data_IF_306709792333
#
_entry.id   IF_306709792333
#
_cell.length_a   1.000
_cell.length_b   1.000
_cell.length_c   1.000
_cell.angle_alpha   90.00
_cell.angle_beta   90.00
_cell.angle_gamma   90.00
#
_symmetry.space_group_name_H-M   'P 1'
#
loop_
_entity.id
_entity.type
_entity.pdbx_description
1 polymer ?
#
# COMPACT_ATOMS: atom_id res chain seq x y z
N UNK A 1 15.45 -15.99 9.12
CA UNK A 1 15.83 -14.61 9.27
C UNK A 1 14.34 -14.32 9.18
N UNK A 2 13.82 -13.30 10.15
CA UNK A 2 13.01 -12.18 9.91
C UNK A 2 13.61 -11.24 9.08
N UNK A 3 13.58 -10.77 7.53
CA UNK A 3 14.11 -9.44 7.45
C UNK A 3 12.85 -8.57 8.39
N UNK A 4 13.50 -7.51 9.57
CA UNK A 4 13.27 -6.78 10.52
C UNK A 4 11.83 -5.58 9.11
N UNK A 5 10.64 -5.68 9.35
CA UNK A 5 10.21 -5.10 9.41
C UNK A 5 10.26 -3.12 9.05
N UNK A 6 10.96 -3.13 10.49
CA UNK A 6 11.53 -1.80 11.23
C UNK A 6 11.82 -0.79 9.60
N UNK A 7 12.48 -1.16 8.56
CA UNK A 7 13.18 -0.01 7.87
C UNK A 7 11.98 0.77 6.92
N UNK A 8 11.37 -0.34 6.17
CA UNK A 8 9.90 -0.18 5.65
C UNK A 8 9.12 0.72 6.89
N UNK A 9 8.41 0.51 8.38
CA UNK A 9 7.42 0.61 8.66
C UNK A 9 8.00 2.13 9.33
N UNK A 10 9.10 2.67 9.40
CA UNK A 10 9.57 4.04 9.75
C UNK A 10 9.62 4.87 8.28
N UNK A 11 9.53 4.37 7.34
CA UNK A 11 9.42 5.21 6.07
C UNK A 11 7.68 5.28 5.74
N UNK A 12 7.27 4.16 5.93
CA UNK A 12 5.71 4.52 5.69
C UNK A 12 5.28 5.82 6.61
N UNK A 13 5.63 5.64 8.01
CA UNK A 13 5.67 7.09 9.17
C UNK A 13 6.44 8.43 8.60
N UNK A 14 7.38 7.83 7.69
CA UNK A 14 7.76 9.59 7.45
C UNK A 14 6.70 9.63 6.14
N UNK A 15 6.50 9.01 5.19
CA UNK A 15 5.45 9.30 4.09
C UNK A 15 3.85 9.52 4.36
N UNK A 16 3.60 9.10 5.73
CA UNK A 16 2.38 9.60 6.25
C UNK A 16 2.61 10.94 6.52
N UNK A 17 3.34 11.16 7.62
CA UNK A 17 3.70 12.58 7.95
C UNK A 17 3.86 13.78 7.29
N UNK A 18 4.64 13.84 6.00
CA UNK A 18 4.96 14.70 4.59
C UNK A 18 2.87 14.76 4.21
N UNK A 19 2.66 13.75 4.00
CA UNK A 19 1.32 13.96 3.49
C UNK A 19 0.14 14.45 4.82
N UNK A 20 0.34 14.69 5.89
CA UNK A 20 -0.38 15.32 6.59
C UNK A 20 0.02 16.87 6.98
N UNK A 21 1.44 17.10 6.92
CA UNK A 21 2.07 17.78 7.67
C UNK A 21 3.10 18.70 6.04
N UNK A 22 3.11 18.51 5.15
CA UNK A 22 3.54 18.92 4.20
C UNK A 22 5.00 19.37 3.81
N UNK A 23 5.39 20.91 3.44
CA UNK A 23 6.40 21.18 3.85
C UNK A 23 6.79 21.90 5.45
N UNK A 24 6.43 21.71 6.19
CA UNK A 24 6.56 21.71 7.52
C UNK A 24 7.18 20.70 8.51
N UNK A 25 7.88 19.51 7.55
CA UNK A 25 8.39 17.97 8.30
C UNK A 25 10.04 18.46 7.80
N UNK A 26 10.66 17.63 9.02
CA UNK A 26 12.54 17.09 8.52
C UNK A 26 12.38 15.89 8.49
N UNK A 27 12.64 15.14 7.46
CA UNK A 27 12.53 13.84 7.04
C UNK A 27 14.23 13.24 7.51
N UNK A 28 14.69 12.71 8.45
CA UNK A 28 16.30 12.29 8.41
C UNK A 28 16.17 10.35 7.50
N UNK A 29 16.90 9.85 7.17
CA UNK A 29 16.89 8.76 6.01
C UNK A 29 18.73 8.78 6.33
N UNK A 30 18.85 7.23 6.16
CA UNK A 30 20.03 6.85 5.99
C UNK A 30 19.91 6.95 4.19
N UNK A 31 21.39 6.77 3.74
CA UNK A 31 21.30 6.68 2.04
C UNK A 31 20.78 5.28 1.79
N UNK A 32 20.88 4.11 2.64
CA UNK A 32 19.77 3.13 2.18
C UNK A 32 18.80 3.26 1.81
N UNK A 33 18.03 4.07 2.75
CA UNK A 33 16.64 4.60 2.67
C UNK A 33 16.07 5.44 2.10
N UNK A 34 16.86 6.13 1.01
CA UNK A 34 16.39 6.83 -0.35
C UNK A 34 17.01 5.92 -1.60
N UNK A 35 17.51 4.35 -1.65
CA UNK A 35 17.81 4.15 -2.75
C UNK A 35 16.29 3.17 -3.46
N UNK A 36 15.45 3.29 -2.37
CA UNK A 36 13.88 2.57 -2.94
C UNK A 36 13.00 3.61 -3.68
N UNK A 37 12.94 3.25 -5.30
CA UNK A 37 11.99 3.71 -5.80
C UNK A 37 10.95 4.16 -5.43
N UNK A 38 9.72 5.16 -4.55
CA UNK A 38 8.62 4.96 -4.10
C UNK A 38 7.57 5.64 -5.41
N UNK A 39 6.39 4.97 -4.82
CA UNK A 39 5.34 5.74 -5.85
C UNK A 39 5.06 6.90 -5.56
N UNK A 40 4.51 7.38 -7.13
CA UNK A 40 4.36 8.87 -6.77
C UNK A 40 3.28 9.23 -5.63
N UNK A 41 3.96 10.47 -5.31
CA UNK A 41 3.35 10.49 -3.67
C UNK A 41 1.43 11.11 -4.20
N UNK A 42 1.28 11.00 -5.24
CA UNK A 42 -0.80 11.15 -5.57
C UNK A 42 -1.26 9.97 -5.51
N UNK A 43 -0.38 8.84 -6.18
CA UNK A 43 -0.72 7.78 -6.19
C UNK A 43 -1.06 6.71 -4.82
N UNK A 44 0.05 7.30 -3.83
CA UNK A 44 -0.20 6.49 -2.49
C UNK A 44 -1.40 7.57 -1.66
N UNK A 45 -1.40 8.62 -1.57
CA UNK A 45 -2.27 9.71 -1.09
C UNK A 45 -3.76 8.98 -1.31
N UNK A 46 -4.09 8.74 -2.79
CA UNK A 46 -5.58 8.04 -3.66
C UNK A 46 -6.03 7.04 -2.86
N UNK A 47 -4.97 5.94 -1.92
CA UNK A 47 -5.29 4.35 -1.65
C UNK A 47 -5.37 4.75 0.21
N UNK A 48 -5.19 5.77 0.52
CA UNK A 48 -5.59 6.59 1.67
C UNK A 48 -7.18 6.72 2.25
N UNK A 49 -7.89 6.14 3.26
CA UNK A 49 -8.94 5.62 3.63
C UNK A 49 -9.35 6.46 4.43
N UNK A 50 -10.46 7.72 4.63
CA UNK A 50 -10.95 8.69 5.18
C UNK A 50 -12.10 8.09 6.00
N UNK A 51 -12.14 8.26 7.11
CA UNK A 51 -13.50 8.06 7.64
C UNK A 51 -13.80 8.85 9.18
N UNK A 52 -15.14 9.05 9.34
CA UNK A 52 -15.74 10.06 9.71
C UNK A 52 -16.61 9.58 10.73
N UNK A 53 -17.32 9.97 12.07
CA UNK A 53 -18.39 9.68 12.80
C UNK A 53 -19.36 10.26 12.09
N UNK A 54 -20.45 9.23 12.01
CA UNK A 54 -21.91 9.47 10.97
C UNK A 54 -21.56 9.42 9.67
N UNK A 55 -20.58 8.93 8.93
CA UNK A 55 -20.25 8.91 7.93
C UNK A 55 -20.77 7.42 7.02
N UNK A 56 -21.52 6.97 6.10
CA UNK A 56 -22.54 5.76 5.68
C UNK A 56 -20.78 5.37 4.74
N UNK A 57 -20.57 4.56 5.02
CA UNK A 57 -19.56 3.53 4.54
C UNK A 57 -19.97 2.20 4.16
N UNK A 58 -19.96 1.64 3.56
CA UNK A 58 -20.20 -0.10 2.79
C UNK A 58 -19.11 -1.03 3.88
N UNK A 59 -19.53 -1.63 4.76
CA UNK A 59 -18.66 -1.93 5.80
C UNK A 59 -18.01 -2.98 4.91
N UNK A 60 -18.22 -3.84 4.00
CA UNK A 60 -17.24 -4.99 3.44
C UNK A 60 -16.21 -4.43 2.42
N UNK A 61 -16.80 -3.12 1.68
CA UNK A 61 -15.50 -2.35 1.17
C UNK A 61 -14.52 -1.32 1.68
N UNK A 62 -14.92 -1.20 3.08
CA UNK A 62 -14.25 -0.76 3.81
C UNK A 62 -13.12 -1.69 4.13
N UNK A 63 -13.45 -3.29 4.28
CA UNK A 63 -12.21 -4.33 4.51
C UNK A 63 -11.65 -4.53 3.57
N UNK A 64 -12.11 -4.85 2.54
CA UNK A 64 -11.21 -4.79 1.29
C UNK A 64 -10.55 -3.75 0.88
N UNK A 65 -10.48 -2.39 0.76
CA UNK A 65 -9.78 -1.16 0.64
C UNK A 65 -8.75 -1.11 1.79
N UNK A 66 -9.01 -1.84 3.07
CA UNK A 66 -7.93 -2.05 3.87
C UNK A 66 -6.47 -3.02 3.68
N UNK A 67 -7.09 -4.40 2.62
CA UNK A 67 -6.59 -5.19 2.58
C UNK A 67 -5.31 -4.68 1.08
N UNK A 68 -6.04 -4.52 0.50
CA UNK A 68 -5.31 -3.30 -0.74
C UNK A 68 -4.65 -2.32 -0.61
N UNK A 69 -4.89 -1.83 0.89
CA UNK A 69 -3.93 -0.45 1.16
C UNK A 69 -2.42 -1.10 2.15
N UNK A 70 -2.78 -2.44 2.07
CA UNK A 70 -1.64 -3.60 2.69
C UNK A 70 -2.19 -3.89 3.96
N UNK A 71 -3.36 -3.51 4.61
CA UNK A 71 -3.32 -4.22 5.90
C UNK A 71 -3.49 -5.88 6.14
N UNK A 72 -3.15 -6.30 7.47
CA UNK A 72 -2.99 -8.01 7.64
C UNK A 72 -3.87 -7.88 8.57
N UNK A 73 -4.83 -8.82 8.17
CA UNK A 73 -6.37 -9.28 8.73
C UNK A 73 -5.53 -10.26 10.14
N UNK A 74 -5.87 -9.89 11.27
CA UNK A 74 -5.98 -10.35 12.20
C UNK A 74 -6.97 -10.91 13.53
N UNK A 75 -6.71 -11.87 14.21
CA UNK A 75 -7.96 -11.78 15.38
C UNK A 75 -8.34 -11.29 16.65
N UNK A 76 -7.12 -10.68 16.34
CA UNK A 76 -6.52 -9.32 17.58
C UNK A 76 -5.72 -8.09 16.90
N UNK A 77 -5.61 -7.03 17.21
CA UNK A 77 -4.64 -5.86 16.63
C UNK A 77 -3.57 -5.44 17.85
N UNK A 78 -2.51 -6.70 17.67
CA UNK A 78 -1.39 -6.53 18.43
C UNK A 78 0.24 -5.29 17.78
N UNK A 79 -0.25 -5.74 16.63
CA UNK A 79 0.69 -4.65 16.21
C UNK A 79 0.87 -3.28 15.09
N UNK A 80 1.55 -2.74 13.96
CA UNK A 80 1.18 -1.85 13.34
C UNK A 80 0.58 -2.72 12.34
N UNK A 81 0.29 -2.31 11.52
CA UNK A 81 -0.37 -2.52 9.66
C UNK A 81 -1.29 -3.98 10.04
N UNK A 82 -1.63 -4.26 10.81
CA UNK A 82 -3.07 -4.91 10.85
C UNK A 82 -4.28 -4.67 11.53
N UNK A 83 -5.48 -4.82 10.94
CA UNK A 83 -6.53 -5.08 11.18
C UNK A 83 -7.47 -6.08 12.16
N UNK A 84 -8.34 -5.99 13.08
CA UNK A 84 -9.29 -7.53 13.57
C UNK A 84 -10.70 -6.62 13.23
N UNK A 85 -11.54 -7.86 13.05
CA UNK A 85 -13.18 -7.54 12.83
C UNK A 85 -13.37 -8.43 14.36
N UNK A 86 -14.48 -8.09 14.45
CA UNK A 86 -15.48 -8.01 15.75
C UNK A 86 -17.06 -7.65 15.71
N UNK A 87 -17.40 -8.73 14.88
CA UNK A 87 -19.23 -8.44 14.50
C UNK A 87 -18.74 -6.70 14.11
N UNK A 88 -19.26 -5.93 14.41
CA UNK A 88 -19.99 -4.42 14.50
C UNK A 88 -18.69 -3.34 14.05
N UNK A 89 -17.83 -4.30 14.98
CA UNK A 89 -16.36 -3.31 15.45
C UNK A 89 -15.36 -4.30 14.96
N UNK A 90 -14.79 -2.81 13.91
CA UNK A 90 -13.19 -2.83 13.67
C UNK A 90 -11.93 -2.14 13.91
N UNK A 91 -10.91 -3.30 14.62
CA UNK A 91 -9.57 -2.47 15.20
C UNK A 91 -8.60 -2.14 14.24
N UNK A 92 -7.95 -0.87 14.02
CA UNK A 92 -7.27 -0.80 12.86
C UNK A 92 -6.03 -0.26 13.68
N UNK A 93 -4.44 -0.69 13.15
CA UNK A 93 -3.05 -0.39 13.81
C UNK A 93 -2.40 0.31 12.79
N UNK A 94 -2.64 1.78 12.65
CA UNK A 94 -1.50 2.30 11.83
C UNK A 94 -0.52 1.92 11.54
N UNK A 95 0.93 2.46 10.66
CA UNK A 95 2.33 2.58 11.12
C UNK A 95 2.44 3.76 11.90
N UNK A 96 1.93 5.31 11.93
CA UNK A 96 2.11 6.35 12.01
C UNK A 96 1.00 6.57 13.51
N UNK A 97 0.25 6.17 13.69
CA UNK A 97 0.01 6.51 14.86
C UNK A 97 -0.94 5.26 16.00
N UNK A 98 -1.32 5.68 16.96
CA UNK A 98 -1.98 5.15 18.16
C UNK A 98 -3.37 3.90 17.49
N UNK A 99 -3.37 2.63 17.66
CA UNK A 99 -4.40 2.39 17.33
C UNK A 99 -5.68 2.72 17.46
N UNK A 100 -6.73 2.10 16.49
CA UNK A 100 -8.71 2.94 16.41
C UNK A 100 -9.70 1.83 16.34
N UNK A 101 -10.61 2.33 17.26
CA UNK A 101 -11.70 1.17 17.00
C UNK A 101 -12.71 1.99 16.58
N UNK A 102 -13.45 1.40 15.64
CA UNK A 102 -14.61 1.35 14.66
C UNK A 102 -15.92 0.89 15.31
N UNK A 103 -16.82 1.34 15.51
CA UNK A 103 -18.20 0.90 15.98
C UNK A 103 -18.88 1.47 14.49
N UNK A 104 -19.71 0.26 14.00
CA UNK A 104 -20.83 0.46 12.82
C UNK A 104 -21.76 0.42 13.31
N UNK A 105 -22.88 0.56 12.91
CA UNK A 105 -24.57 0.19 12.97
C UNK A 105 -25.01 -0.21 11.34
N UNK A 106 -24.81 -1.19 11.07
CA UNK A 106 -24.69 -1.51 9.46
C UNK A 106 -24.50 -0.79 8.60
N UNK A 107 -23.57 0.06 7.90
CA UNK A 107 -23.09 0.83 7.06
C UNK A 107 -23.05 2.20 7.51
N UNK A 108 -23.15 2.29 9.00
CA UNK A 108 -23.03 3.98 9.45
C UNK A 108 -21.58 3.74 10.57
N UNK A 109 -20.76 4.30 10.51
CA UNK A 109 -19.57 4.55 11.21
C UNK A 109 -20.36 5.64 12.93
N UNK A 110 -20.53 4.91 13.90
CA UNK A 110 -21.14 5.28 14.79
C UNK A 110 -19.93 5.79 15.69
N UNK A 111 -19.38 4.96 15.54
CA UNK A 111 -17.92 5.66 17.28
C UNK A 111 -16.79 5.34 16.07
N UNK A 112 -16.11 6.16 16.83
CA UNK A 112 -14.15 6.57 16.25
C UNK A 112 -13.66 6.61 18.08
N UNK A 113 -12.68 5.78 18.34
CA UNK A 113 -11.95 5.97 19.63
C UNK A 113 -10.89 5.59 19.46
N UNK A 114 -9.48 6.32 20.31
CA UNK A 114 -8.34 5.28 20.12
C UNK A 114 -8.26 4.42 21.05
N UNK A 115 -7.45 3.17 20.75
CA UNK A 115 -7.01 2.03 21.58
C UNK A 115 -6.21 1.95 22.32
N UNK A 116 -6.02 1.26 23.16
CA UNK A 116 -4.64 0.89 23.77
C UNK A 116 -4.60 -0.48 23.14
N UNK A 117 -3.23 -0.75 22.69
CA UNK A 117 -2.71 -1.90 22.13
C UNK A 117 -2.50 -2.70 22.85
N UNK A 118 -2.33 -2.51 24.25
CA UNK A 118 -1.38 -4.28 25.50
C UNK A 118 -3.12 -4.27 25.95
N UNK A 119 -3.92 -3.44 26.39
CA UNK A 119 -5.23 -3.52 27.40
C UNK A 119 -6.19 -4.11 26.48
N UNK A 120 -6.51 -4.03 24.89
CA UNK A 120 -7.26 -4.00 23.86
C UNK A 120 -8.77 -2.99 24.59
N UNK A 121 -8.82 -1.91 25.48
CA UNK A 121 -9.32 -1.06 25.72
C UNK A 121 -9.63 0.19 24.99
N UNK A 122 -10.87 0.54 24.81
CA UNK A 122 -10.73 1.94 24.24
C UNK A 122 -10.73 2.97 25.10
N UNK A 123 -10.01 3.94 24.64
CA UNK A 123 -9.59 5.20 25.18
C UNK A 123 -10.56 6.63 24.87
N UNK A 124 -10.13 7.70 24.70
CA UNK A 124 -10.52 9.03 23.89
C UNK A 124 -11.48 9.19 22.10
N UNK A 125 -12.22 9.43 22.44
CA UNK A 125 -13.26 9.30 20.83
C UNK A 125 -12.56 10.31 20.30
N UNK A 126 -12.82 10.04 19.64
CA UNK A 126 -12.12 11.11 17.73
C UNK A 126 -13.14 11.22 16.91
N UNK A 127 -13.23 12.26 16.26
CA UNK A 127 -14.22 12.52 14.94
C UNK A 127 -14.28 12.01 13.82
N UNK A 128 -12.67 11.73 13.45
CA UNK A 128 -12.33 11.55 12.11
C UNK A 128 -10.96 11.02 12.37
N UNK A 129 -10.53 10.56 11.06
CA UNK A 129 -9.40 9.46 11.16
C UNK A 129 -8.81 9.35 9.68
N UNK A 130 -7.87 9.23 9.21
CA UNK A 130 -7.01 9.28 7.79
C UNK A 130 -6.33 7.83 7.72
N UNK A 131 -6.54 6.99 7.40
CA UNK A 131 -6.13 5.86 6.90
C UNK A 131 -5.02 5.58 6.03
N UNK A 132 -3.59 6.21 6.33
CA UNK A 132 -2.76 5.83 4.98
C UNK A 132 -2.54 4.64 4.86
N UNK A 133 -2.01 3.97 3.47
CA UNK A 133 -1.30 2.70 3.38
C UNK A 133 -0.25 2.32 3.95
N UNK A 134 -0.41 0.44 4.61
CA UNK A 134 0.75 0.11 5.38
C UNK A 134 1.12 -0.84 4.33
N UNK A 135 1.66 -0.38 3.08
CA UNK A 135 2.93 -0.90 1.82
C UNK A 135 2.83 0.89 1.13
N UNK A 136 4.03 0.40 1.02
CA UNK A 136 4.63 1.84 0.06
C UNK A 136 4.47 1.53 -1.45
N UNK A 137 4.24 0.28 -2.05
CA UNK A 137 3.38 -0.03 -3.24
C UNK A 137 1.99 0.15 -3.34
N UNK A 138 1.83 0.72 -4.53
CA UNK A 138 0.09 0.57 -4.12
C UNK A 138 -0.39 -0.01 -5.71
N UNK A 139 -1.45 -1.47 -4.95
CA UNK A 139 -1.15 -1.95 -6.20
C UNK A 139 -2.95 -1.88 -6.80
N UNK A 140 -3.08 -1.64 -8.32
CA UNK A 140 -4.84 -1.57 -8.54
C UNK A 140 -5.00 -2.78 -10.02
N UNK A 141 -5.92 -2.96 -10.00
CA UNK A 141 -6.34 -3.46 -11.36
C UNK A 141 -6.03 -3.05 -12.35
N UNK A 142 -6.27 -1.62 -12.57
CA UNK A 142 -6.40 -0.70 -13.75
C UNK A 142 -5.03 -0.52 -13.90
N UNK A 143 -4.09 -0.40 -13.12
CA UNK A 143 -2.87 0.31 -12.86
C UNK A 143 -1.87 -1.42 -13.15
N UNK A 144 -2.57 -2.56 -12.86
CA UNK A 144 -2.08 -3.50 -13.21
C UNK A 144 -2.29 -3.92 -14.66
N UNK A 145 -3.34 -3.53 -15.16
CA UNK A 145 -3.61 -3.69 -16.57
C UNK A 145 -3.00 -2.59 -17.43
N UNK A 146 -2.80 -1.69 -17.12
CA UNK A 146 -1.48 -0.44 -17.82
C UNK A 146 -0.02 -1.08 -18.01
N UNK A 147 0.35 -1.73 -16.67
CA UNK A 147 1.50 -1.85 -16.45
C UNK A 147 1.77 -3.54 -17.76
N UNK A 148 0.84 -4.36 -17.64
CA UNK A 148 0.90 -4.69 -18.57
C UNK A 148 1.13 -4.56 -19.87
N UNK A 149 0.52 -3.64 -20.33
CA UNK A 149 0.29 -3.02 -21.82
C UNK A 149 1.51 -2.44 -21.96
N UNK A 150 2.43 -2.00 -20.79
CA UNK A 150 3.67 -1.55 -21.23
C UNK A 150 4.21 -1.94 -21.05
N UNK A 151 4.52 -3.23 -20.35
CA UNK A 151 5.65 -4.24 -20.68
C UNK A 151 5.28 -5.48 -22.06
N UNK A 152 4.24 -5.03 -22.94
CA UNK A 152 3.98 -5.77 -23.65
C UNK A 152 4.67 -4.34 -24.64
N UNK A 153 4.80 -3.96 -24.93
CA UNK A 153 4.95 -2.59 -25.38
C UNK A 153 6.66 -2.37 -25.37
N UNK A 154 6.77 -2.23 -24.70
CA UNK A 154 8.59 -2.42 -24.30
C UNK A 154 9.61 -3.69 -24.98
N UNK A 155 8.65 -4.95 -24.84
CA UNK A 155 9.17 -6.21 -25.16
C UNK A 155 9.12 -6.16 -26.83
N UNK A 156 8.03 -5.56 -27.66
CA UNK A 156 7.69 -5.57 -28.96
C UNK A 156 9.13 -4.74 -29.55
N UNK A 157 9.16 -3.43 -28.88
CA UNK A 157 10.41 -2.39 -29.70
C UNK A 157 11.87 -3.10 -29.12
N UNK A 158 11.93 -3.75 -28.31
CA UNK A 158 12.93 -4.34 -27.98
C UNK A 158 13.43 -5.31 -28.92
N UNK A 159 12.13 -6.60 -28.81
CA UNK A 159 12.89 -7.32 -29.87
C UNK A 159 12.74 -7.12 -31.26
N UNK A 160 12.39 -6.25 -31.67
CA UNK A 160 12.75 -5.55 -32.96
C UNK A 160 13.90 -4.71 -33.06
N UNK A 161 14.68 -4.74 -32.34
CA UNK A 161 15.95 -4.07 -32.62
C UNK A 161 17.08 -5.32 -32.23
N UNK A 162 16.44 -6.53 -31.51
CA UNK A 162 16.98 -7.94 -31.67
C UNK A 162 17.37 -9.02 -32.85
N UNK A 163 16.93 -7.99 -33.67
CA UNK A 163 16.51 -9.14 -35.17
C UNK A 163 17.68 -9.41 -36.13
N UNK A 164 18.03 -10.64 -35.94
CA UNK A 164 18.87 -11.40 -35.92
C UNK A 164 19.79 -12.49 -34.88
N UNK A 165 19.47 -12.18 -33.61
CA UNK A 165 19.66 -13.27 -32.66
C UNK A 165 18.66 -14.02 -31.84
N UNK A 166 18.34 -15.26 -32.60
CA UNK A 166 17.07 -16.35 -31.48
C UNK A 166 17.25 -16.23 -30.19
N UNK A 167 18.48 -16.42 -30.04
CA UNK A 167 18.53 -16.80 -28.62
C UNK A 167 18.70 -15.24 -27.49
N UNK A 168 19.07 -14.47 -28.09
CA UNK A 168 18.60 -13.10 -27.40
C UNK A 168 16.76 -12.74 -27.49
N UNK A 169 16.35 -12.93 -28.63
CA UNK A 169 15.16 -12.84 -27.98
C UNK A 169 14.23 -13.71 -27.48
N UNK A 170 14.71 -14.93 -27.64
CA UNK A 170 13.92 -15.79 -26.43
C UNK A 170 13.93 -15.37 -25.03
N UNK A 171 15.44 -15.42 -24.58
CA UNK A 171 15.93 -14.52 -23.46
C UNK A 171 14.68 -13.24 -22.60
N UNK A 172 14.21 -12.64 -24.11
CA UNK A 172 13.62 -11.79 -23.98
C UNK A 172 11.98 -11.91 -23.64
N UNK A 173 11.86 -13.01 -24.50
CA UNK A 173 10.24 -13.31 -24.14
C UNK A 173 10.32 -13.97 -22.75
N UNK A 174 11.47 -14.59 -22.55
CA UNK A 174 11.19 -15.54 -21.19
C UNK A 174 10.90 -14.08 -19.98
N UNK A 175 11.89 -13.25 -19.93
CA UNK A 175 11.83 -12.17 -19.25
C UNK A 175 10.36 -11.38 -19.19
N UNK A 176 10.14 -10.79 -20.56
CA UNK A 176 8.83 -10.42 -20.65
C UNK A 176 7.28 -11.00 -20.38
N UNK A 177 7.25 -12.50 -20.21
CA UNK A 177 6.18 -12.77 -19.63
C UNK A 177 6.30 -13.18 -18.17
N UNK A 178 7.60 -13.52 -17.33
CA UNK A 178 7.74 -13.35 -16.09
C UNK A 178 7.13 -12.02 -15.33
N UNK A 179 7.73 -10.64 -16.17
CA UNK A 179 7.20 -9.60 -15.75
C UNK A 179 5.85 -9.17 -15.68
N UNK A 180 5.38 -9.74 -17.47
CA UNK A 180 3.39 -10.16 -16.97
C UNK A 180 2.75 -10.31 -16.04
N UNK A 181 3.45 -11.62 -15.53
CA UNK A 181 2.66 -12.56 -14.47
C UNK A 181 2.94 -12.10 -13.03
N UNK A 182 4.29 -10.62 -13.19
CA UNK A 182 4.50 -10.50 -11.89
C UNK A 182 3.28 -9.27 -11.66
N UNK A 183 3.37 -9.06 -12.85
CA UNK A 183 2.44 -7.91 -12.81
C UNK A 183 0.79 -7.81 -12.76
N UNK A 184 0.30 -9.09 -13.19
CA UNK A 184 -0.70 -9.41 -12.99
C UNK A 184 -0.94 -9.88 -11.25
N UNK A 185 -0.06 -10.40 -10.77
CA UNK A 185 -0.20 -10.71 -9.13
C UNK A 185 -0.02 -9.94 -8.09
N UNK A 186 0.61 -8.88 -8.51
CA UNK A 186 1.03 -7.21 -7.55
C UNK A 186 1.62 -8.11 -6.60
N UNK A 187 2.19 -8.75 -5.89
CA UNK A 187 2.59 -9.40 -4.71
C UNK A 187 4.36 -10.02 -5.23
N UNK A 188 5.19 -9.94 -4.30
CA UNK A 188 6.17 -10.28 -4.86
C UNK A 188 7.91 -9.99 -4.26
N UNK A 189 8.71 -10.31 -3.95
CA UNK A 189 9.78 -9.41 -3.08
C UNK A 189 11.20 -8.97 -4.66
N UNK A 190 9.89 -8.99 -5.62
CA UNK A 190 10.82 -8.13 -7.52
C UNK A 190 9.85 -7.32 -7.67
N UNK A 191 9.13 -7.12 -7.23
CA UNK A 191 7.68 -5.75 -7.44
C UNK A 191 8.80 -4.42 -7.79
N UNK A 192 10.08 -3.93 -7.94
CA UNK A 192 10.84 -2.89 -7.96
C UNK A 192 11.55 -3.36 -9.80
N UNK A 193 11.29 -4.58 -10.24
CA UNK A 193 11.60 -4.67 -11.31
C UNK A 193 10.51 -4.38 -12.36
N UNK A 194 9.56 -4.11 -12.00
CA UNK A 194 8.15 -4.44 -12.92
C UNK A 194 7.57 -2.46 -12.68
N UNK A 195 7.86 -1.80 -11.09
CA UNK A 195 7.31 -0.77 -11.01
C UNK A 195 7.20 0.48 -11.80
N UNK A 196 8.51 0.53 -12.58
CA UNK A 196 8.52 1.46 -13.57
C UNK A 196 7.06 1.25 -14.49
N UNK A 197 6.37 0.06 -14.87
CA UNK A 197 5.69 -0.27 -15.94
C UNK A 197 4.45 0.19 -14.75
N UNK A 198 4.30 0.45 -13.81
CA UNK A 198 3.00 0.96 -13.34
C UNK A 198 2.53 2.06 -12.77
N UNK A 199 4.06 3.32 -12.85
CA UNK A 199 3.92 4.33 -13.11
C UNK A 199 5.19 5.06 -13.81
N UNK A 200 4.75 5.18 -15.17
CA UNK A 200 5.36 5.62 -16.66
C UNK A 200 5.79 6.94 -16.81
N UNK A 201 4.80 7.73 -15.78
CA UNK A 201 5.06 9.23 -15.76
C UNK A 201 6.25 9.32 -14.84
N UNK A 202 6.83 8.27 -13.94
CA UNK A 202 7.95 8.87 -12.90
C UNK A 202 9.53 8.93 -13.74
N UNK A 203 9.93 10.03 -13.25
CA UNK A 203 11.30 10.49 -13.98
C UNK A 203 12.53 8.79 -13.67
N UNK A 204 12.84 8.18 -14.49
CA UNK A 204 13.97 7.51 -14.22
C UNK A 204 15.34 8.19 -13.63
#
# INVERSE_FOLDING_TARGET
MAASREPAAGRLQALASLCEQGENSVVIASVEALLPKLVPPACWAKAAISLQVNQETDYNSLLQRLVAAGYERSENVSGAGQFAVRGDVVDIYPFYDSPVRLEFWGDEVTSLRRLDPESQRSQERITEIIIWPAREFIYDADLAAAAVDGIKNAYQERRDVLKGSKDAQLRLQRRANRYVEMAKEGIGGSLSLVQPYFYPEQPS
#
